data_IF_317429982838
#
_entry.id   IF_317429982838
#
_cell.length_a   1.000
_cell.length_b   1.000
_cell.length_c   1.000
_cell.angle_alpha   90.00
_cell.angle_beta   90.00
_cell.angle_gamma   90.00
#
_symmetry.space_group_name_H-M   'P 1'
#
loop_
_entity.id
_entity.type
_entity.pdbx_description
1 polymer ?
#
# COMPACT_ATOMS: atom_id res chain seq x y z
N UNK A 1 16.39 36.21 -15.42
CA UNK A 1 17.74 35.15 -16.51
C UNK A 1 17.88 33.99 -15.40
N UNK A 2 17.44 33.06 -15.86
CA UNK A 2 17.87 31.47 -15.36
C UNK A 2 19.46 31.70 -15.86
N UNK A 3 20.33 30.93 -14.19
CA UNK A 3 21.61 30.98 -14.61
C UNK A 3 21.84 29.62 -15.13
N UNK A 4 22.83 29.51 -16.57
CA UNK A 4 22.77 28.29 -16.74
C UNK A 4 23.19 27.21 -16.08
N UNK A 5 22.76 25.98 -15.70
CA UNK A 5 22.26 24.85 -15.32
C UNK A 5 23.68 24.01 -15.22
N UNK A 6 24.69 24.17 -14.68
CA UNK A 6 26.35 23.57 -14.27
C UNK A 6 26.18 22.60 -14.86
N UNK A 7 27.16 22.17 -16.02
CA UNK A 7 26.99 20.74 -16.40
C UNK A 7 28.57 19.50 -15.89
N UNK A 8 28.33 18.73 -16.12
CA UNK A 8 29.36 17.77 -15.64
C UNK A 8 31.17 18.26 -16.17
N UNK A 9 30.70 19.09 -17.16
CA UNK A 9 32.38 19.78 -17.80
C UNK A 9 33.05 20.40 -16.68
N UNK A 10 32.07 21.43 -16.34
CA UNK A 10 32.43 22.84 -15.85
C UNK A 10 32.55 22.24 -13.81
N UNK A 11 32.09 21.12 -13.51
CA UNK A 11 32.98 19.96 -12.74
C UNK A 11 34.32 19.49 -12.84
N UNK A 12 34.42 19.04 -13.65
CA UNK A 12 35.66 18.30 -14.17
C UNK A 12 36.78 19.81 -14.48
N UNK A 13 36.19 20.77 -15.02
CA UNK A 13 37.08 21.55 -15.51
C UNK A 13 37.98 22.65 -13.77
N UNK A 14 36.96 22.60 -12.75
CA UNK A 14 36.94 22.99 -11.46
C UNK A 14 37.70 22.44 -10.63
N UNK A 15 37.47 20.92 -10.83
CA UNK A 15 38.21 20.08 -10.04
C UNK A 15 39.86 19.55 -10.40
N UNK A 16 39.93 20.07 -11.99
CA UNK A 16 41.05 19.62 -12.52
C UNK A 16 41.30 18.63 -12.52
N UNK A 17 40.00 17.27 -12.75
CA UNK A 17 40.53 16.10 -13.68
C UNK A 17 39.49 15.92 -14.77
N UNK A 18 39.90 14.45 -15.55
CA UNK A 18 38.77 14.61 -16.05
C UNK A 18 37.67 14.06 -16.14
N UNK A 19 36.85 14.46 -17.30
CA UNK A 19 35.63 14.13 -17.10
C UNK A 19 34.92 12.78 -16.62
N UNK A 20 35.66 11.68 -17.36
CA UNK A 20 35.12 10.19 -16.50
C UNK A 20 35.45 10.15 -15.24
N UNK A 21 36.83 10.64 -14.77
CA UNK A 21 37.47 10.72 -13.12
C UNK A 21 35.75 11.13 -12.47
N UNK A 22 35.49 12.72 -12.81
CA UNK A 22 34.20 13.10 -12.32
C UNK A 22 32.65 12.37 -12.27
N UNK A 23 32.91 11.81 -13.75
CA UNK A 23 31.61 10.89 -13.65
C UNK A 23 31.81 9.37 -12.51
N UNK A 24 32.72 9.19 -12.57
CA UNK A 24 33.19 7.63 -11.45
C UNK A 24 32.88 8.67 -9.79
N UNK A 25 33.60 9.52 -9.55
CA UNK A 25 33.78 10.27 -8.15
C UNK A 25 32.29 10.66 -7.83
N UNK A 26 31.29 10.88 -9.06
CA UNK A 26 29.91 11.34 -8.33
C UNK A 26 28.86 10.20 -8.27
N UNK A 27 29.14 9.11 -8.91
CA UNK A 27 28.44 7.51 -9.25
C UNK A 27 28.96 6.98 -7.53
N UNK A 28 27.82 6.64 -6.54
CA UNK A 28 27.86 5.46 -5.83
C UNK A 28 28.87 4.42 -6.04
N UNK A 29 28.08 3.79 -7.59
CA UNK A 29 28.58 2.27 -7.78
C UNK A 29 29.98 2.28 -8.13
N UNK A 30 30.84 3.48 -9.04
CA UNK A 30 32.04 3.73 -8.89
C UNK A 30 33.27 4.46 -7.67
N UNK A 31 32.72 4.74 -7.12
CA UNK A 31 33.39 5.86 -6.03
C UNK A 31 34.58 5.26 -5.94
N UNK A 32 34.47 4.20 -5.38
CA UNK A 32 35.60 3.41 -4.65
C UNK A 32 36.95 3.32 -5.88
N UNK A 33 36.29 3.47 -7.30
CA UNK A 33 37.38 3.29 -8.12
C UNK A 33 38.46 4.52 -7.94
N UNK A 34 37.93 5.67 -7.72
CA UNK A 34 38.89 7.10 -7.11
C UNK A 34 39.47 7.21 -6.35
N UNK A 35 40.50 7.44 -6.07
CA UNK A 35 41.42 8.27 -4.83
C UNK A 35 40.76 9.38 -4.46
N UNK A 36 40.64 8.95 -3.23
CA UNK A 36 39.91 9.69 -1.84
C UNK A 36 39.94 11.05 -2.17
N UNK A 37 41.03 11.29 -2.23
CA UNK A 37 41.55 12.86 -2.40
C UNK A 37 40.60 13.39 -3.35
N UNK A 38 41.32 12.46 -4.88
CA UNK A 38 40.12 13.10 -6.13
C UNK A 38 38.93 13.23 -5.97
N UNK A 39 38.46 12.23 -5.14
CA UNK A 39 36.91 12.35 -4.81
C UNK A 39 36.68 13.56 -3.71
N UNK A 40 37.30 13.77 -3.08
CA UNK A 40 36.69 15.00 -2.24
C UNK A 40 36.78 16.31 -3.04
N UNK A 41 37.84 16.24 -3.85
CA UNK A 41 38.10 17.47 -4.76
C UNK A 41 37.04 17.67 -5.93
N UNK A 42 36.17 16.52 -6.17
CA UNK A 42 35.36 16.75 -7.03
C UNK A 42 33.74 16.56 -6.15
N UNK A 43 34.09 16.45 -5.11
CA UNK A 43 32.83 16.99 -4.63
C UNK A 43 32.79 18.11 -4.09
N UNK A 44 33.66 18.78 -3.57
CA UNK A 44 33.48 20.28 -3.42
C UNK A 44 33.44 20.89 -4.67
N UNK A 45 33.90 20.97 -5.66
CA UNK A 45 33.45 21.69 -7.49
C UNK A 45 32.32 21.33 -7.29
N UNK A 46 31.78 20.24 -7.34
CA UNK A 46 30.47 19.65 -7.75
C UNK A 46 29.38 21.13 -6.56
N UNK A 47 29.27 21.14 -4.99
CA UNK A 47 28.74 21.83 -4.21
C UNK A 47 29.20 23.27 -4.63
N UNK A 48 30.27 23.87 -4.85
CA UNK A 48 30.63 24.81 -4.94
C UNK A 48 29.92 25.66 -6.47
N UNK A 49 29.85 25.18 -7.32
CA UNK A 49 28.78 24.88 -8.80
C UNK A 49 27.29 24.79 -8.33
N UNK A 50 27.03 24.24 -7.44
CA UNK A 50 25.89 23.65 -7.06
C UNK A 50 25.03 22.65 -8.31
N UNK A 51 26.29 21.94 -8.57
CA UNK A 51 25.91 21.12 -9.44
C UNK A 51 25.30 19.62 -9.02
N UNK A 52 24.36 19.60 -9.54
CA UNK A 52 23.40 18.17 -9.60
C UNK A 52 23.26 16.92 -10.33
N UNK A 53 23.93 15.79 -10.04
CA UNK A 53 23.82 14.46 -11.05
C UNK A 53 22.49 14.70 -12.01
N UNK A 54 22.77 14.66 -13.36
CA UNK A 54 21.46 14.67 -14.21
C UNK A 54 21.11 12.80 -14.23
N UNK A 55 19.88 12.95 -12.98
CA UNK A 55 19.32 11.44 -13.31
C UNK A 55 18.40 11.28 -14.40
N UNK A 56 18.25 12.16 -15.71
CA UNK A 56 17.80 12.10 -17.12
C UNK A 56 19.03 11.21 -17.75
N UNK A 57 20.13 12.15 -17.43
CA UNK A 57 21.43 11.72 -18.26
C UNK A 57 22.01 10.26 -18.08
N UNK A 58 21.62 10.19 -16.88
CA UNK A 58 22.22 8.86 -16.01
C UNK A 58 21.68 7.93 -16.14
N UNK A 59 19.70 8.08 -16.90
CA UNK A 59 19.05 7.15 -17.22
C UNK A 59 19.23 6.53 -18.25
N UNK A 60 19.57 7.59 -19.16
CA UNK A 60 19.17 7.47 -20.24
C UNK A 60 21.12 6.55 -20.87
N UNK A 61 21.84 6.29 -20.05
CA UNK A 61 23.09 5.73 -20.31
C UNK A 61 22.83 4.34 -19.75
N UNK A 62 22.76 4.11 -18.29
CA UNK A 62 22.70 2.91 -17.74
C UNK A 62 21.04 2.02 -18.11
N UNK A 63 20.14 2.69 -18.75
CA UNK A 63 18.85 2.11 -18.79
C UNK A 63 18.19 2.51 -17.42
N UNK A 64 18.48 2.40 -16.53
CA UNK A 64 17.91 2.29 -15.05
C UNK A 64 17.28 4.19 -14.05
N UNK A 65 16.22 4.21 -14.56
CA UNK A 65 15.98 5.21 -13.48
C UNK A 65 16.33 5.53 -11.74
N UNK A 66 16.68 4.40 -11.42
CA UNK A 66 17.18 4.46 -10.20
C UNK A 66 15.37 4.79 -9.21
N UNK A 67 14.43 4.43 -9.64
CA UNK A 67 13.00 4.80 -8.95
C UNK A 67 12.40 3.77 -9.16
N UNK A 68 11.80 3.42 -8.02
CA UNK A 68 10.36 2.48 -7.78
C UNK A 68 9.34 2.84 -7.78
N UNK A 69 7.84 2.37 -8.61
CA UNK A 69 6.95 2.92 -8.75
C UNK A 69 5.49 1.49 -7.00
N UNK A 70 5.46 2.80 -6.52
CA UNK A 70 4.42 2.40 -5.20
C UNK A 70 2.91 2.78 -5.39
N UNK A 71 2.23 1.84 -6.08
CA UNK A 71 1.07 2.20 -6.30
C UNK A 71 -0.02 1.45 -5.26
N UNK A 72 -0.87 2.70 -3.97
CA UNK A 72 -1.86 2.09 -3.19
C UNK A 72 -3.09 2.61 -3.51
N UNK A 73 -4.23 2.13 -2.79
CA UNK A 73 -5.67 2.17 -3.05
C UNK A 73 -5.55 3.56 -2.46
N UNK A 74 -5.23 3.72 -1.07
CA UNK A 74 -5.79 5.58 -0.22
C UNK A 74 -4.90 5.67 0.64
N UNK A 75 -3.96 6.62 0.65
CA UNK A 75 -2.54 7.21 1.26
C UNK A 75 -3.49 7.81 2.88
N UNK A 76 -4.58 7.92 2.80
CA UNK A 76 -5.39 7.81 4.09
C UNK A 76 -5.65 6.82 5.14
N UNK A 77 -5.76 6.04 4.73
CA UNK A 77 -6.40 4.45 5.27
C UNK A 77 -4.73 4.47 5.98
N UNK A 78 -4.73 4.26 7.12
CA UNK A 78 -3.23 4.12 7.82
C UNK A 78 -2.85 2.70 8.11
N UNK A 79 -3.06 1.69 7.30
CA UNK A 79 -2.64 0.45 6.91
C UNK A 79 -1.38 0.49 6.16
N UNK A 80 -1.33 1.50 5.09
CA UNK A 80 -0.50 1.90 3.72
C UNK A 80 0.71 2.28 4.40
N UNK A 81 0.56 3.79 5.26
CA UNK A 81 1.60 4.35 5.43
C UNK A 81 3.37 3.69 6.03
N UNK A 82 2.55 2.65 6.84
CA UNK A 82 3.74 2.00 7.67
C UNK A 82 4.75 0.88 6.60
N UNK A 83 3.76 0.31 5.82
CA UNK A 83 4.10 -0.56 4.40
C UNK A 83 5.05 0.21 3.79
N UNK A 84 4.17 1.41 2.62
CA UNK A 84 5.14 1.95 2.20
C UNK A 84 6.86 2.67 2.64
N UNK A 85 6.67 2.81 4.00
CA UNK A 85 7.64 2.91 4.77
C UNK A 85 8.56 2.50 4.98
N UNK A 86 8.23 1.02 5.25
CA UNK A 86 9.18 0.34 5.20
C UNK A 86 9.85 -0.29 3.50
N UNK A 87 8.90 -0.45 2.82
CA UNK A 87 9.38 -0.42 1.49
C UNK A 87 10.64 0.88 1.09
N UNK A 88 9.94 2.15 1.58
CA UNK A 88 11.22 3.27 1.04
C UNK A 88 12.53 3.04 1.62
N UNK A 89 12.54 2.82 2.99
CA UNK A 89 13.64 2.49 3.77
C UNK A 89 14.52 1.42 3.08
N UNK A 90 14.29 0.19 2.48
CA UNK A 90 15.25 -0.60 1.73
C UNK A 90 15.53 -0.47 0.48
N UNK A 91 14.14 0.39 -0.27
CA UNK A 91 15.03 0.94 -1.79
C UNK A 91 16.02 1.88 -1.61
N UNK A 92 15.60 3.11 -0.88
CA UNK A 92 16.24 3.99 -0.40
C UNK A 92 17.87 3.27 0.08
N UNK A 93 17.85 2.84 0.64
CA UNK A 93 19.38 1.73 1.16
C UNK A 93 20.01 1.14 0.02
N UNK A 94 19.22 0.82 -0.94
CA UNK A 94 19.82 0.36 -2.53
C UNK A 94 19.99 1.39 -3.09
N UNK A 95 20.05 2.60 -2.83
CA UNK A 95 20.20 3.77 -3.78
C UNK A 95 18.72 3.98 -4.80
N UNK A 96 17.56 3.49 -4.29
CA UNK A 96 16.57 3.72 -5.21
C UNK A 96 15.52 4.98 -4.32
N UNK A 97 14.95 6.04 -5.43
CA UNK A 97 13.78 6.47 -4.95
C UNK A 97 12.58 6.18 -5.31
N UNK A 98 11.48 6.63 -4.37
CA UNK A 98 10.44 5.96 -4.66
C UNK A 98 9.39 6.90 -5.17
N UNK A 99 8.66 6.45 -5.96
CA UNK A 99 7.25 7.28 -6.37
C UNK A 99 6.12 6.90 -6.08
N UNK A 100 5.20 7.70 -4.95
CA UNK A 100 4.49 6.97 -4.71
C UNK A 100 2.90 7.46 -5.49
N UNK A 101 1.84 6.67 -5.74
CA UNK A 101 0.95 7.36 -5.87
C UNK A 101 -0.69 6.49 -4.96
N UNK A 102 -1.44 7.48 -5.20
CA UNK A 102 -2.71 7.08 -4.27
C UNK A 102 -4.22 6.95 -5.59
N UNK A 103 -4.78 5.51 -6.04
CA UNK A 103 -5.78 6.04 -6.82
C UNK A 103 -6.82 6.27 -6.26
N UNK A 104 -7.66 5.79 -5.23
CA UNK A 104 -8.52 5.68 -4.32
C UNK A 104 -9.42 5.18 -4.57
N UNK A 105 -8.89 3.93 -5.38
CA UNK A 105 -9.47 2.49 -5.53
C UNK A 105 -10.97 2.56 -7.04
N UNK A 106 -10.12 4.06 -7.61
CA UNK A 106 -10.75 4.12 -8.81
C UNK A 106 -9.77 3.82 -9.78
N UNK A 107 -10.23 2.82 -11.16
CA UNK A 107 -9.82 2.00 -12.38
C UNK A 107 -9.25 3.14 -12.95
N UNK A 108 -9.84 4.29 -13.41
CA UNK A 108 -9.57 5.19 -14.46
C UNK A 108 -8.02 6.05 -13.89
N UNK A 109 -8.29 6.44 -12.62
CA UNK A 109 -6.77 6.86 -11.69
C UNK A 109 -5.61 6.02 -11.68
N UNK A 110 -5.73 4.57 -11.50
CA UNK A 110 -5.14 3.59 -11.78
C UNK A 110 -4.14 3.50 -13.24
N UNK A 111 -4.93 3.54 -14.11
CA UNK A 111 -4.58 3.61 -15.15
C UNK A 111 -3.31 4.68 -15.77
N UNK A 112 -4.10 5.98 -15.33
CA UNK A 112 -3.33 6.92 -15.45
C UNK A 112 -2.22 7.08 -14.71
N UNK A 113 -1.97 6.26 -13.69
CA UNK A 113 -1.26 6.92 -12.48
C UNK A 113 -0.05 5.66 -13.27
N UNK A 114 -0.39 4.27 -13.62
CA UNK A 114 0.39 3.22 -14.08
C UNK A 114 1.54 3.97 -15.38
N UNK A 115 0.60 4.84 -16.34
CA UNK A 115 1.10 5.18 -17.05
C UNK A 115 1.88 6.33 -16.99
N UNK A 116 2.25 7.04 -16.16
CA UNK A 116 2.69 8.05 -15.52
C UNK A 116 4.09 7.57 -14.75
N UNK A 117 3.87 6.09 -14.09
CA UNK A 117 5.43 5.25 -14.09
C UNK A 117 6.25 5.01 -15.23
N UNK A 118 5.02 4.41 -15.74
CA UNK A 118 5.80 3.95 -17.22
C UNK A 118 6.88 4.67 -18.10
N UNK A 119 5.85 6.39 -18.29
CA UNK A 119 6.58 7.08 -18.85
C UNK A 119 7.87 7.84 -18.00
N UNK A 120 7.89 8.09 -16.75
CA UNK A 120 9.06 7.74 -15.74
C UNK A 120 9.96 6.72 -15.80
N UNK A 121 9.88 5.91 -16.66
CA UNK A 121 10.82 5.23 -16.71
C UNK A 121 11.09 3.86 -15.37
N UNK A 122 10.30 3.87 -14.14
CA UNK A 122 10.37 3.01 -13.19
C UNK A 122 11.00 2.06 -13.03
N UNK A 123 11.85 1.58 -12.76
CA UNK A 123 12.85 -0.13 -12.41
C UNK A 123 11.62 -0.89 -12.06
N UNK A 124 10.87 -0.98 -11.22
CA UNK A 124 10.31 -2.11 -10.43
C UNK A 124 8.57 -0.92 -10.34
N UNK A 125 7.99 -2.04 -9.85
CA UNK A 125 6.55 -1.54 -9.32
C UNK A 125 6.56 -2.47 -8.25
N UNK A 126 6.09 -1.92 -6.99
CA UNK A 126 4.99 -2.19 -5.78
C UNK A 126 3.61 -2.05 -5.88
N UNK A 127 2.30 -3.06 -5.75
CA UNK A 127 1.19 -2.45 -6.38
C UNK A 127 0.16 -3.20 -5.06
N UNK A 128 -0.29 -2.40 -4.49
CA UNK A 128 -0.99 -2.44 -3.25
C UNK A 128 -2.60 -2.36 -3.60
N UNK A 129 -3.00 -1.73 -4.99
CA UNK A 129 -4.27 -1.24 -4.87
C UNK A 129 -5.19 -2.39 -6.14
N UNK A 130 -4.65 -3.39 -6.72
CA UNK A 130 -4.84 -4.53 -7.73
C UNK A 130 -6.01 -5.05 -7.34
N UNK A 131 -7.18 -5.15 -8.09
CA UNK A 131 -8.30 -5.94 -8.45
C UNK A 131 -7.98 -7.19 -8.90
N UNK A 132 -8.77 -8.36 -8.40
CA UNK A 132 -8.68 -9.85 -8.96
C UNK A 132 -8.59 -10.19 -9.77
N UNK A 133 -9.64 -8.95 -10.73
CA UNK A 133 -10.09 -9.22 -12.34
C UNK A 133 -9.49 -7.86 -12.73
N UNK A 134 -8.09 -7.58 -12.53
CA UNK A 134 -7.83 -5.99 -12.69
C UNK A 134 -7.18 -5.50 -14.36
N UNK A 135 -8.41 -4.95 -15.05
CA UNK A 135 -7.59 -4.63 -16.42
C UNK A 135 -6.30 -4.26 -16.80
N UNK A 136 -5.59 -3.66 -15.99
CA UNK A 136 -3.98 -3.39 -15.73
C UNK A 136 -2.84 -4.56 -15.85
N UNK A 137 -3.42 -5.79 -15.70
CA UNK A 137 -2.88 -6.91 -15.54
C UNK A 137 -2.13 -7.08 -17.30
N UNK A 138 -2.80 -6.95 -18.29
CA UNK A 138 -2.26 -7.03 -19.66
C UNK A 138 -1.43 -5.96 -19.59
N UNK A 139 -1.22 -5.08 -19.26
CA UNK A 139 -0.70 -3.94 -19.52
C UNK A 139 0.98 -4.10 -18.72
N UNK A 140 0.62 -4.56 -17.21
CA UNK A 140 1.94 -5.52 -16.33
C UNK A 140 2.67 -6.26 -17.34
N UNK A 141 2.28 -6.95 -17.78
CA UNK A 141 2.36 -8.50 -18.69
C UNK A 141 3.14 -7.64 -19.67
N UNK A 142 2.58 -6.87 -20.21
CA UNK A 142 3.59 -6.27 -21.72
C UNK A 142 5.12 -5.50 -21.01
N UNK A 143 4.63 -4.35 -20.17
CA UNK A 143 5.17 -3.47 -19.58
C UNK A 143 7.34 -4.31 -19.46
N UNK A 144 6.92 -5.20 -19.38
CA UNK A 144 7.96 -6.23 -19.16
C UNK A 144 8.63 -5.48 -17.31
N UNK A 145 8.07 -4.76 -16.81
CA UNK A 145 8.52 -4.25 -15.44
C UNK A 145 8.37 -5.04 -14.78
N UNK A 146 9.63 -5.61 -13.58
CA UNK A 146 9.21 -6.14 -12.42
C UNK A 146 8.48 -5.89 -11.34
N UNK A 147 7.82 -6.59 -11.33
CA UNK A 147 6.55 -6.30 -10.90
C UNK A 147 6.01 -7.07 -9.24
N UNK A 148 6.11 -6.77 -8.14
CA UNK A 148 5.42 -7.51 -6.73
C UNK A 148 4.33 -6.75 -6.58
N UNK A 149 3.17 -8.06 -6.23
CA UNK A 149 1.92 -7.33 -5.53
C UNK A 149 2.19 -7.09 -4.30
N UNK A 150 1.16 -6.71 -3.21
CA UNK A 150 1.32 -6.25 -2.00
C UNK A 150 -0.14 -5.85 -1.58
N UNK A 151 -0.27 -6.79 -0.34
CA UNK A 151 -1.78 -6.68 0.30
C UNK A 151 -2.95 -7.05 -0.40
N UNK A 152 -2.47 -7.13 -1.61
CA UNK A 152 -4.13 -7.70 -2.63
C UNK A 152 -3.15 -8.49 -3.01
N UNK A 153 -4.05 -9.52 -3.74
CA UNK A 153 -3.40 -9.73 -5.27
C UNK A 153 -4.31 -10.22 -6.52
N UNK A 154 -4.11 -10.62 -7.35
CA UNK A 154 -4.83 -10.97 -8.36
C UNK A 154 -5.40 -12.49 -8.54
N UNK A 155 -6.43 -13.17 -9.16
CA UNK A 155 -6.46 -14.90 -9.15
C UNK A 155 -5.58 -15.52 -10.00
N UNK A 156 -4.31 -15.30 -10.61
CA UNK A 156 -4.01 -15.76 -11.38
C UNK A 156 -1.89 -15.63 -10.68
N UNK A 157 -0.94 -16.38 -10.88
CA UNK A 157 -0.13 -16.44 -10.52
C UNK A 157 1.04 -16.15 -10.84
N UNK A 158 0.54 -15.08 -11.61
CA UNK A 158 1.62 -14.18 -13.01
C UNK A 158 2.66 -13.27 -12.01
N UNK A 159 2.43 -13.25 -10.75
CA UNK A 159 3.29 -11.78 -10.38
C UNK A 159 3.27 -12.53 -8.68
N UNK A 160 4.53 -12.20 -8.22
CA UNK A 160 4.86 -12.43 -6.50
C UNK A 160 4.25 -11.32 -5.99
N UNK A 161 3.74 -12.45 -4.96
CA UNK A 161 3.00 -11.51 -3.82
C UNK A 161 3.52 -11.09 -2.34
N UNK A 162 2.90 -10.46 -1.74
CA UNK A 162 3.68 -10.35 -0.53
C UNK A 162 2.01 -9.90 0.21
N UNK A 163 1.50 -10.88 0.80
CA UNK A 163 0.21 -10.91 1.29
C UNK A 163 -0.31 -11.04 2.93
N UNK A 164 -0.94 -10.64 2.99
CA UNK A 164 -1.48 -11.07 5.18
C UNK A 164 -2.59 -12.36 4.62
N UNK A 165 -1.94 -13.39 5.82
CA UNK A 165 -3.13 -14.81 5.88
C UNK A 165 -4.88 -13.70 6.30
N UNK A 166 -4.79 -13.79 5.15
CA UNK A 166 -6.72 -12.97 5.20
C UNK A 166 -7.46 -14.18 5.86
N UNK A 167 -7.37 -15.56 5.76
CA UNK A 167 -8.18 -16.54 5.76
C UNK A 167 -7.57 -17.32 7.32
N UNK A 168 -6.79 -17.47 7.87
CA UNK A 168 -6.40 -17.13 9.31
C UNK A 168 -6.70 -16.47 10.43
N UNK A 169 -6.60 -15.03 9.59
CA UNK A 169 -7.01 -13.81 10.64
C UNK A 169 -8.86 -13.86 10.71
N UNK A 170 -9.19 -13.81 9.56
CA UNK A 170 -10.32 -14.14 9.29
C UNK A 170 -11.12 -15.17 10.34
N UNK A 171 -10.72 -16.34 10.51
CA UNK A 171 -10.54 -17.81 11.38
C UNK A 171 -11.00 -16.97 12.74
N UNK A 172 -9.80 -16.59 12.92
CA UNK A 172 -9.59 -16.23 14.31
C UNK A 172 -10.73 -15.45 15.25
N UNK A 173 -11.10 -14.32 14.20
CA UNK A 173 -12.16 -13.33 14.84
C UNK A 173 -13.42 -14.37 15.08
N UNK A 174 -13.74 -15.03 14.39
CA UNK A 174 -15.01 -15.79 14.02
C UNK A 174 -14.80 -17.24 15.44
N UNK A 175 -13.85 -17.49 15.75
CA UNK A 175 -13.50 -18.44 16.45
C UNK A 175 -13.72 -17.79 18.34
N UNK A 176 -13.17 -16.37 18.37
CA UNK A 176 -13.34 -15.70 19.60
C UNK A 176 -14.10 -15.22 19.76
N UNK A 177 -15.38 -14.58 18.89
CA UNK A 177 -16.99 -14.10 19.02
C UNK A 177 -17.24 -15.68 19.40
N UNK A 178 -17.11 -16.84 18.75
CA UNK A 178 -17.95 -18.51 19.14
C UNK A 178 -17.33 -18.41 20.64
N UNK A 179 -16.01 -18.59 20.92
CA UNK A 179 -15.63 -18.42 22.60
C UNK A 179 -16.61 -17.84 23.63
N UNK A 180 -16.70 -16.25 23.22
CA UNK A 180 -17.12 -15.39 23.97
C UNK A 180 -19.00 -15.87 23.98
N UNK A 181 -19.50 -16.91 23.05
CA UNK A 181 -20.60 -17.14 23.40
C UNK A 181 -21.51 -16.53 22.49
N UNK A 182 -20.67 -15.82 21.35
CA UNK A 182 -22.14 -15.44 20.52
C UNK A 182 -22.31 -16.40 18.74
N UNK A 183 -23.47 -15.99 18.70
CA UNK A 183 -24.00 -17.21 17.92
C UNK A 183 -24.64 -16.43 17.01
N UNK A 184 -24.95 -15.51 16.61
CA UNK A 184 -25.43 -14.58 15.86
C UNK A 184 -24.81 -13.13 15.23
N UNK A 185 -23.90 -13.60 14.22
CA UNK A 185 -23.25 -12.26 13.74
C UNK A 185 -23.00 -11.51 12.95
N UNK A 186 -23.06 -11.05 12.71
CA UNK A 186 -22.96 -10.12 11.35
C UNK A 186 -21.44 -10.10 10.91
N UNK A 187 -21.34 -10.22 9.51
CA UNK A 187 -19.75 -9.58 8.80
C UNK A 187 -20.18 -8.35 7.93
N UNK A 188 -19.40 -7.29 8.06
CA UNK A 188 -19.35 -6.30 6.74
C UNK A 188 -17.59 -6.35 6.46
N UNK A 189 -18.39 -6.71 5.13
CA UNK A 189 -17.23 -7.10 4.13
C UNK A 189 -16.89 -6.10 3.41
N UNK A 190 -15.77 -5.67 3.07
CA UNK A 190 -15.49 -4.49 2.07
C UNK A 190 -16.05 -5.19 1.08
N UNK A 191 -15.18 -4.33 -0.19
CA UNK A 191 -15.37 -5.14 -1.66
C UNK A 191 -14.67 -5.79 -2.43
N UNK A 192 -16.09 -7.22 -2.71
CA UNK A 192 -15.64 -8.44 -3.05
C UNK A 192 -14.34 -8.52 -4.10
N UNK A 193 -14.55 -7.52 -5.18
CA UNK A 193 -13.66 -7.27 -6.22
C UNK A 193 -12.06 -7.43 -5.62
N UNK A 194 -11.97 -7.02 -4.69
CA UNK A 194 -10.42 -7.35 -3.79
C UNK A 194 -10.36 -9.11 -3.21
N UNK A 195 -9.09 -8.99 -3.45
CA UNK A 195 -8.78 -10.37 -3.11
C UNK A 195 -8.84 -10.18 -1.40
N UNK A 196 -8.72 -9.58 -0.50
CA UNK A 196 -8.69 -9.42 1.01
C UNK A 196 -9.81 -9.58 1.19
N UNK A 197 -11.03 -9.24 0.47
CA UNK A 197 -12.50 -9.10 0.94
C UNK A 197 -12.95 -10.49 1.11
N UNK A 198 -12.78 -10.94 -0.37
CA UNK A 198 -12.86 -12.08 -1.04
C UNK A 198 -12.73 -13.27 -0.43
N UNK A 199 -11.10 -13.10 0.06
CA UNK A 199 -10.29 -14.05 1.47
C UNK A 199 -11.33 -14.58 2.46
N UNK A 200 -11.22 -13.37 3.26
CA UNK A 200 -12.13 -12.47 4.21
C UNK A 200 -13.35 -13.62 4.64
N UNK A 201 -14.44 -13.06 3.03
CA UNK A 201 -15.88 -13.49 3.18
C UNK A 201 -15.30 -14.94 2.98
N UNK A 202 -14.83 -15.66 2.26
CA UNK A 202 -14.96 -17.02 2.12
C UNK A 202 -14.26 -17.82 3.18
N UNK A 203 -13.31 -17.29 4.70
CA UNK A 203 -13.02 -18.06 5.49
C UNK A 203 -14.00 -17.62 6.60
N UNK A 204 -14.49 -16.11 6.94
CA UNK A 204 -16.10 -16.45 7.40
C UNK A 204 -16.94 -17.50 7.29
N UNK A 205 -17.27 -17.41 6.04
CA UNK A 205 -18.35 -18.31 5.89
C UNK A 205 -17.95 -19.90 5.96
N UNK A 206 -16.90 -20.58 5.90
CA UNK A 206 -16.42 -21.61 6.02
C UNK A 206 -16.63 -21.90 7.85
N UNK A 207 -15.96 -21.08 8.39
CA UNK A 207 -15.93 -21.11 9.38
C UNK A 207 -17.44 -21.08 10.53
N UNK A 208 -18.19 -20.48 9.93
CA UNK A 208 -19.65 -20.08 11.16
C UNK A 208 -20.26 -21.33 10.41
N UNK A 209 -20.14 -21.70 9.38
CA UNK A 209 -20.99 -22.96 8.61
C UNK A 209 -20.01 -23.86 10.12
N UNK A 210 -18.87 -24.37 10.10
CA UNK A 210 -17.98 -25.37 10.92
C UNK A 210 -18.84 -25.46 12.12
N UNK A 211 -18.69 -24.50 12.46
CA UNK A 211 -19.10 -24.41 14.27
C UNK A 211 -20.82 -23.96 14.48
N UNK A 212 -21.52 -24.34 13.35
CA UNK A 212 -23.33 -23.98 13.55
C UNK A 212 -23.50 -22.51 13.78
N UNK A 213 -22.95 -21.83 13.59
CA UNK A 213 -23.33 -20.28 13.70
C UNK A 213 -23.98 -19.11 12.48
N UNK A 214 -25.09 -18.59 13.02
CA UNK A 214 -25.62 -18.10 11.77
C UNK A 214 -24.87 -16.73 11.68
N UNK A 215 -24.41 -16.37 10.45
CA UNK A 215 -23.69 -14.91 9.66
C UNK A 215 -24.65 -14.15 9.14
N UNK A 216 -24.95 -13.14 9.39
CA UNK A 216 -25.24 -12.25 8.15
C UNK A 216 -24.47 -11.27 7.29
N UNK A 217 -24.22 -10.96 6.17
CA UNK A 217 -23.64 -10.55 5.45
C UNK A 217 -24.20 -9.27 4.92
N UNK A 218 -23.05 -8.43 4.87
CA UNK A 218 -23.49 -6.98 4.23
C UNK A 218 -21.99 -6.38 3.05
N UNK A 219 -22.15 -6.14 2.11
CA UNK A 219 -21.05 -5.77 1.37
C UNK A 219 -20.98 -4.31 1.59
N UNK A 220 -19.94 -3.70 2.24
CA UNK A 220 -19.47 -2.12 2.22
C UNK A 220 -18.88 -2.02 0.66
N UNK A 221 -19.63 -0.24 0.48
CA UNK A 221 -19.38 -0.05 -0.85
C UNK A 221 -17.59 1.02 -0.79
N UNK A 222 -17.46 0.33 -0.11
CA UNK A 222 -15.73 0.97 0.30
C UNK A 222 -14.99 0.27 1.57
N UNK A 223 -13.46 1.12 1.65
CA UNK A 223 -13.51 0.44 2.87
C UNK A 223 -12.67 1.63 4.51
N UNK A 224 -13.49 2.67 4.24
CA UNK A 224 -13.62 3.51 4.78
C UNK A 224 -14.82 3.49 5.68
N UNK A 225 -14.93 4.51 6.88
CA UNK A 225 -15.51 4.62 8.02
C UNK A 225 -17.11 5.17 7.69
N UNK A 226 -17.32 5.59 6.31
CA UNK A 226 -18.48 6.04 5.93
C UNK A 226 -19.15 4.42 5.43
N UNK A 227 -18.59 3.89 4.66
CA UNK A 227 -18.99 2.61 4.12
C UNK A 227 -19.44 1.98 5.12
N UNK A 228 -18.67 1.76 6.41
CA UNK A 228 -19.16 0.72 7.51
C UNK A 228 -20.37 1.19 7.82
N UNK A 229 -20.47 2.68 8.15
CA UNK A 229 -21.87 3.25 8.40
C UNK A 229 -22.80 2.97 7.91
N UNK A 230 -23.18 2.89 6.62
CA UNK A 230 -24.09 2.29 5.72
C UNK A 230 -23.87 1.14 5.86
N UNK A 231 -23.37 0.04 5.71
CA UNK A 231 -23.34 -1.17 5.64
C UNK A 231 -24.23 -1.96 7.40
N UNK A 232 -23.69 -1.31 8.33
CA UNK A 232 -23.79 -1.87 10.18
C UNK A 232 -26.04 -1.08 10.05
N UNK A 233 -26.29 0.16 9.36
CA UNK A 233 -27.39 0.63 9.35
C UNK A 233 -28.36 0.08 8.58
N UNK A 234 -27.59 -0.82 7.23
CA UNK A 234 -28.46 -1.97 6.42
C UNK A 234 -28.23 -3.26 7.51
N UNK A 235 -27.73 -3.60 8.01
CA UNK A 235 -27.22 -5.03 9.07
C UNK A 235 -28.54 -4.76 9.97
N UNK A 236 -28.20 -3.35 10.48
CA UNK A 236 -29.42 -3.51 11.98
C UNK A 236 -30.63 -3.85 11.55
N UNK A 237 -31.16 -3.27 10.19
CA UNK A 237 -32.74 -3.55 9.36
C UNK A 237 -33.09 -5.21 9.36
N UNK A 238 -31.95 -5.41 8.23
CA UNK A 238 -31.81 -6.80 7.64
C UNK A 238 -31.86 -7.74 9.18
N UNK A 239 -30.90 -7.66 10.12
CA UNK A 239 -30.56 -8.69 10.90
C UNK A 239 -30.40 -7.83 12.80
N UNK A 240 -31.71 -7.50 13.14
CA UNK A 240 -31.64 -7.11 14.37
C UNK A 240 -30.88 -7.63 15.40
N UNK A 241 -30.85 -9.07 15.21
CA UNK A 241 -30.42 -9.73 16.36
C UNK A 241 -29.17 -10.25 16.34
N UNK A 242 -28.44 -9.71 15.78
CA UNK A 242 -26.79 -9.64 15.79
C UNK A 242 -26.48 -9.23 17.24
N UNK A 243 -25.17 -10.24 17.50
CA UNK A 243 -24.95 -9.90 18.75
C UNK A 243 -23.63 -9.23 18.54
N UNK A 244 -22.49 -9.85 17.80
CA UNK A 244 -21.38 -9.33 17.97
C UNK A 244 -21.01 -8.76 15.85
N UNK A 245 -20.52 -8.08 15.04
CA UNK A 245 -20.20 -7.55 14.07
C UNK A 245 -18.26 -7.84 13.68
N UNK A 246 -18.34 -8.74 12.65
CA UNK A 246 -16.77 -8.77 12.18
C UNK A 246 -16.74 -7.79 11.42
N UNK A 247 -16.44 -6.84 11.60
CA UNK A 247 -15.58 -5.98 10.07
C UNK A 247 -14.35 -6.04 9.24
N UNK A 248 -14.62 -6.08 7.91
CA UNK A 248 -13.61 -6.44 7.27
C UNK A 248 -12.08 -5.67 7.64
N UNK A 249 -12.15 -4.24 8.26
CA UNK A 249 -11.00 -3.74 8.62
C UNK A 249 -11.24 -2.93 9.50
N UNK A 250 -10.47 -1.88 10.01
CA UNK A 250 -10.66 -0.99 11.50
C UNK A 250 -11.37 0.10 10.95
N UNK A 251 -10.94 0.56 9.74
CA UNK A 251 -12.15 1.81 9.49
C UNK A 251 -13.36 1.58 9.24
N UNK A 252 -13.76 0.47 8.61
CA UNK A 252 -15.25 -0.37 8.24
C UNK A 252 -15.81 -0.15 9.98
N UNK A 253 -14.86 -0.76 11.02
CA UNK A 253 -14.88 -1.32 12.07
C UNK A 253 -15.59 -0.05 12.91
N UNK A 254 -14.66 1.53 12.71
CA UNK A 254 -15.15 2.72 13.45
C UNK A 254 -16.78 3.00 12.57
N UNK A 255 -16.57 3.18 11.52
CA UNK A 255 -18.48 3.35 10.86
C UNK A 255 -19.23 2.74 11.12
N UNK A 256 -18.94 0.62 11.85
CA UNK A 256 -19.84 0.32 12.30
C UNK A 256 -20.31 0.69 14.12
N UNK A 257 -19.40 0.99 14.33
CA UNK A 257 -19.41 1.20 15.64
C UNK A 257 -20.12 2.62 16.13
N UNK A 258 -19.91 3.92 15.08
CA UNK A 258 -20.94 4.82 14.88
C UNK A 258 -21.96 4.53 14.55
N UNK A 259 -22.52 3.58 14.14
CA UNK A 259 -23.72 3.37 13.23
C UNK A 259 -24.53 2.38 14.96
N UNK A 260 -24.37 1.93 15.19
CA UNK A 260 -24.38 1.31 16.83
C UNK A 260 -25.06 2.35 17.53
N UNK A 261 -23.82 3.51 17.89
CA UNK A 261 -24.03 4.09 18.85
C UNK A 261 -25.26 5.11 18.65
N UNK A 262 -24.91 5.31 16.77
CA UNK A 262 -26.25 5.89 16.18
C UNK A 262 -27.87 5.95 16.22
N UNK A 263 -27.73 4.51 16.56
CA UNK A 263 -28.97 3.94 16.97
C UNK A 263 -29.48 3.64 18.53
N UNK A 264 -28.85 3.86 19.27
CA UNK A 264 -28.86 4.16 20.63
C UNK A 264 -28.25 3.05 21.31
N UNK A 265 -27.75 2.36 20.79
CA UNK A 265 -26.86 1.28 21.13
C UNK A 265 -25.50 1.19 21.86
N UNK A 266 -25.27 0.68 22.56
CA UNK A 266 -23.55 0.89 23.11
C UNK A 266 -22.70 -0.58 22.68
N UNK A 267 -21.55 -0.34 22.46
CA UNK A 267 -20.58 -0.97 22.16
C UNK A 267 -19.57 -1.38 22.99
N UNK A 268 -19.08 -2.15 23.39
CA UNK A 268 -19.55 -3.81 23.35
C UNK A 268 -20.79 -4.70 24.03
N UNK A 269 -21.47 -3.63 24.65
CA UNK A 269 -22.67 -4.16 25.91
C UNK A 269 -23.66 -4.48 24.71
N UNK A 270 -24.35 -4.06 23.67
CA UNK A 270 -25.08 -4.61 22.61
C UNK A 270 -24.47 -5.20 21.97
N UNK A 271 -24.03 -4.61 21.34
CA UNK A 271 -23.22 -5.39 19.85
C UNK A 271 -22.25 -5.03 19.97
N UNK A 272 -20.97 -6.76 19.39
CA UNK A 272 -19.53 -6.53 20.48
C UNK A 272 -19.12 -6.29 18.36
N UNK A 273 -17.41 -6.45 18.73
CA UNK A 273 -17.51 -5.45 17.25
C UNK A 273 -15.91 -5.94 17.01
N UNK A 274 -15.32 -6.65 16.22
CA UNK A 274 -14.06 -6.94 15.70
C UNK A 274 -13.50 -6.36 14.88
N UNK A 275 -12.39 -5.72 14.30
CA UNK A 275 -11.48 -5.11 13.42
C UNK A 275 -10.66 -6.06 12.92
N UNK A 276 -9.55 -5.82 11.65
CA UNK A 276 -8.79 -6.43 10.90
C UNK A 276 -7.90 -5.12 10.71
N UNK A 277 -6.12 -5.57 11.04
CA UNK A 277 -5.35 -4.41 10.65
C UNK A 277 -4.53 -4.52 11.92
N UNK A 278 -4.98 -4.12 12.59
CA UNK A 278 -4.48 -3.30 13.98
C UNK A 278 -4.20 -1.69 13.77
N UNK A 279 -4.17 -0.88 13.39
CA UNK A 279 -3.95 -0.19 12.84
C UNK A 279 -3.52 1.34 14.09
N UNK A 280 -2.43 1.72 13.72
CA UNK A 280 -2.27 2.70 14.24
C UNK A 280 -3.40 3.24 15.32
N UNK A 281 -3.42 2.82 16.72
CA UNK A 281 -4.32 4.16 17.90
C UNK A 281 -5.56 3.18 17.55
N UNK A 282 -6.09 1.82 17.42
CA UNK A 282 -7.04 1.13 17.81
C UNK A 282 -7.46 0.66 18.88
N UNK A 283 -6.24 0.37 19.77
CA UNK A 283 -5.97 0.42 21.13
C UNK A 283 -6.28 1.35 21.95
N UNK A 284 -6.74 2.51 21.60
CA UNK A 284 -6.91 3.71 22.16
C UNK A 284 -8.31 4.38 21.81
N UNK A 285 -8.62 3.62 21.00
CA UNK A 285 -10.44 4.02 20.68
C UNK A 285 -11.48 3.63 22.13
N UNK A 286 -12.60 4.33 22.44
CA UNK A 286 -13.49 4.02 22.98
C UNK A 286 -14.65 3.11 22.36
N UNK A 287 -14.91 2.03 22.12
CA UNK A 287 -13.91 1.04 23.01
C UNK A 287 -12.93 0.96 22.08
N UNK A 288 -11.81 -0.04 23.23
CA UNK A 288 -10.17 -0.18 21.96
C UNK A 288 -10.91 -1.39 21.23
N UNK A 289 -10.59 -1.02 20.02
CA UNK A 289 -10.65 -2.10 18.73
C UNK A 289 -9.45 -2.86 18.74
#
# INVERSE_FOLDING_TARGET
MRQPTPRLKDVAEQSGVHLSTVSRALNNQTAAMVRPETARRVHLAAQKLGYRVDGVARALKTRHSMSIGIMIPDITNPFFPPAVRGAEEVFTACGYSVMLSSTNNDIGTAHTQFDAMIQARVDGLLLGMIRREDPIVDQLRSSGIPTVLFNRTIDTEDFSSVVPDDAYGSQMAVEHLHKLGHRKLGLVVGPVFTSTADSRLRAVREEVKKLGIQCHVVEARGFDETAGQYAMEQMLRESPEVTAVIASNDLIALGVIDSIRGAGMDCPQDISVVGFNDMPLAGRLQPPL
#
